data_IF_752084567951
#
_entry.id   IF_752084567951
#
_cell.length_a   1.000
_cell.length_b   1.000
_cell.length_c   1.000
_cell.angle_alpha   90.00
_cell.angle_beta   90.00
_cell.angle_gamma   90.00
#
_symmetry.space_group_name_H-M   'P 1'
#
loop_
_entity.id
_entity.type
_entity.pdbx_description
1 polymer ?
#
# COMPACT_ATOMS: atom_id res chain seq x y z
N UNK A 1 5.52 0.36 -0.85
CA UNK A 1 6.24 0.08 0.51
C UNK A 1 5.80 -0.03 1.99
N UNK A 2 4.87 -0.47 2.41
CA UNK A 2 4.18 -0.24 4.02
C UNK A 2 4.91 0.10 4.72
N UNK A 3 5.62 0.91 5.09
CA UNK A 3 6.99 1.37 6.16
C UNK A 3 5.71 2.10 7.17
N UNK A 4 5.07 3.01 6.66
CA UNK A 4 3.67 3.74 7.46
C UNK A 4 3.40 2.82 8.47
N UNK A 5 2.97 1.92 7.75
CA UNK A 5 1.69 0.79 8.26
C UNK A 5 2.46 -0.02 9.63
N UNK A 6 4.25 -0.36 9.12
CA UNK A 6 4.47 -1.24 9.77
C UNK A 6 5.05 -0.37 11.03
N UNK A 7 5.50 0.64 10.91
CA UNK A 7 5.89 1.84 12.16
C UNK A 7 5.09 2.19 12.84
N UNK A 8 3.26 2.45 12.54
CA UNK A 8 2.51 2.13 13.61
C UNK A 8 2.25 1.44 13.89
N UNK A 9 2.56 0.19 13.61
CA UNK A 9 2.50 -1.11 14.34
C UNK A 9 3.12 -1.31 15.33
N UNK A 10 4.15 -1.05 15.47
CA UNK A 10 5.77 -0.92 15.94
C UNK A 10 5.61 0.32 17.39
N UNK A 11 5.03 1.52 16.92
CA UNK A 11 4.34 2.91 17.64
C UNK A 11 3.62 1.77 18.86
N UNK A 12 2.27 1.40 18.10
CA UNK A 12 1.65 0.36 19.09
C UNK A 12 1.95 -0.36 20.11
N UNK A 13 3.19 -1.23 19.66
CA UNK A 13 3.81 -2.25 20.36
C UNK A 13 4.66 -1.78 21.84
N UNK A 14 5.01 -0.40 21.30
CA UNK A 14 6.14 0.52 22.22
C UNK A 14 5.13 0.84 23.46
N UNK A 15 3.84 1.12 22.85
CA UNK A 15 2.80 1.58 24.02
C UNK A 15 2.52 0.68 24.82
N UNK A 16 2.33 -0.49 24.54
CA UNK A 16 2.34 -1.78 25.09
C UNK A 16 3.06 -2.01 26.33
N UNK A 17 4.68 -1.99 25.60
CA UNK A 17 5.55 -1.98 26.37
C UNK A 17 5.17 -0.81 27.78
N UNK A 18 5.98 0.08 27.14
CA UNK A 18 5.24 1.32 28.62
C UNK A 18 3.88 1.23 29.35
N UNK A 19 2.75 0.69 28.80
CA UNK A 19 1.82 -0.04 29.59
C UNK A 19 1.95 -0.75 30.30
N UNK A 20 2.93 -1.75 30.49
CA UNK A 20 3.90 -2.76 31.36
C UNK A 20 4.71 -2.23 32.38
N UNK A 21 4.81 -0.44 32.27
CA UNK A 21 6.31 -0.15 32.58
C UNK A 21 7.47 -0.82 32.29
N UNK A 22 8.03 -1.30 31.19
CA UNK A 22 8.73 -1.71 30.68
C UNK A 22 10.22 -0.28 30.04
N UNK A 23 11.25 0.24 30.28
CA UNK A 23 11.90 0.69 30.26
C UNK A 23 12.23 0.76 28.73
N UNK A 24 11.95 1.33 27.52
CA UNK A 24 12.24 1.07 26.11
C UNK A 24 13.65 2.11 26.49
N UNK A 25 15.15 1.51 25.74
CA UNK A 25 16.30 2.71 25.53
C UNK A 25 15.74 3.74 24.51
N UNK A 26 16.51 4.73 25.30
CA UNK A 26 16.38 5.96 24.34
C UNK A 26 16.59 6.22 22.65
N UNK A 27 17.56 5.02 22.38
CA UNK A 27 18.24 5.15 21.27
C UNK A 27 17.21 4.43 20.21
N UNK A 28 16.51 3.31 20.91
CA UNK A 28 15.02 2.68 20.06
C UNK A 28 14.10 3.82 19.60
N UNK A 29 13.88 4.68 21.08
CA UNK A 29 12.85 5.65 20.53
C UNK A 29 13.34 6.27 19.80
N UNK A 30 14.77 6.74 19.45
CA UNK A 30 15.09 8.01 18.73
C UNK A 30 15.26 7.06 17.16
N UNK A 31 15.73 5.99 16.97
CA UNK A 31 15.05 5.46 15.32
C UNK A 31 13.86 5.39 14.81
N UNK A 32 12.98 5.14 16.45
CA UNK A 32 11.51 5.29 15.73
C UNK A 32 11.13 6.35 15.25
N UNK A 33 11.17 7.54 15.72
CA UNK A 33 11.77 8.99 15.06
C UNK A 33 12.14 9.42 14.06
N UNK A 34 13.30 8.72 13.53
CA UNK A 34 14.39 8.98 12.51
C UNK A 34 13.22 8.15 11.37
N UNK A 35 13.19 7.15 11.74
CA UNK A 35 12.24 6.23 10.76
C UNK A 35 10.99 7.15 10.62
N UNK A 36 10.13 7.50 10.82
CA UNK A 36 8.75 8.60 10.71
C UNK A 36 9.30 9.55 9.92
N UNK A 37 10.74 9.70 10.18
CA UNK A 37 11.05 11.15 9.68
C UNK A 37 11.22 10.28 8.22
N UNK A 38 12.55 9.70 8.16
CA UNK A 38 12.59 9.13 6.95
C UNK A 38 11.38 8.50 6.30
N UNK A 39 10.22 8.50 6.58
CA UNK A 39 9.14 8.09 5.47
C UNK A 39 8.79 9.40 5.28
N UNK A 40 8.10 9.96 6.06
CA UNK A 40 7.90 11.13 5.44
C UNK A 40 8.52 11.90 4.22
N UNK A 41 10.19 11.98 4.29
CA UNK A 41 10.96 12.38 3.30
C UNK A 41 10.78 11.56 2.30
N UNK A 42 11.14 10.01 2.21
CA UNK A 42 10.63 8.94 1.39
C UNK A 42 9.01 9.52 0.63
N UNK A 43 8.29 9.79 0.93
CA UNK A 43 6.80 10.14 0.59
C UNK A 43 6.79 11.47 -0.21
N UNK A 44 7.57 12.26 0.07
CA UNK A 44 7.55 13.72 -0.61
C UNK A 44 8.56 13.27 -1.78
N UNK A 45 9.63 13.01 -1.66
CA UNK A 45 10.48 12.39 -3.05
C UNK A 45 10.84 10.92 -3.17
N UNK A 46 10.15 10.06 -3.86
CA UNK A 46 10.12 8.67 -3.79
C UNK A 46 11.78 8.25 -4.64
N UNK A 47 12.62 9.45 -5.29
CA UNK A 47 13.63 9.33 -5.94
C UNK A 47 14.44 8.74 -5.33
N UNK A 48 14.46 9.15 -4.04
CA UNK A 48 15.85 8.73 -2.65
C UNK A 48 15.89 7.51 -2.75
N UNK A 49 16.47 6.49 -2.71
CA UNK A 49 16.57 5.12 -2.96
C UNK A 49 17.19 4.67 -1.46
N UNK A 50 18.17 5.35 -1.63
CA UNK A 50 19.04 5.67 -0.24
C UNK A 50 18.19 5.33 1.45
N UNK A 51 17.00 6.16 1.13
CA UNK A 51 16.23 6.18 2.08
C UNK A 51 14.87 5.32 2.71
N UNK A 52 14.88 4.29 1.44
CA UNK A 52 13.97 3.11 1.60
C UNK A 52 14.88 2.12 2.36
N UNK A 53 15.97 1.89 2.30
CA UNK A 53 17.04 0.82 2.62
C UNK A 53 17.06 1.29 4.11
N UNK A 54 17.90 2.78 4.79
CA UNK A 54 17.93 3.14 6.17
C UNK A 54 16.21 2.97 6.58
N UNK A 55 15.43 3.43 6.31
CA UNK A 55 13.63 3.05 6.75
C UNK A 55 13.81 1.33 7.15
N UNK A 56 14.14 0.38 6.40
CA UNK A 56 14.65 -0.71 6.89
C UNK A 56 14.97 -0.93 7.77
N UNK A 57 16.38 -0.47 7.65
CA UNK A 57 17.14 -0.82 8.70
C UNK A 57 16.92 -0.40 10.19
N UNK A 58 16.16 0.96 10.48
CA UNK A 58 15.64 1.46 11.05
C UNK A 58 14.32 0.47 11.72
N UNK A 59 13.50 -0.37 10.78
CA UNK A 59 12.40 -0.94 10.98
C UNK A 59 12.84 -2.39 11.65
N UNK A 60 13.73 -2.87 11.05
CA UNK A 60 14.17 -4.41 11.34
C UNK A 60 14.74 -4.06 13.04
N UNK A 61 15.55 -3.32 13.21
CA UNK A 61 16.44 -2.67 14.75
C UNK A 61 15.45 -2.94 15.96
N UNK A 62 14.44 -2.45 15.13
CA UNK A 62 12.99 -1.92 16.54
C UNK A 62 12.25 -3.38 16.68
N UNK A 63 11.99 -3.63 15.26
CA UNK A 63 11.59 -5.31 15.52
C UNK A 63 12.36 -6.35 16.08
N UNK A 64 13.47 -6.27 16.12
CA UNK A 64 14.07 -7.39 16.78
C UNK A 64 14.46 -7.26 17.79
N UNK A 65 14.44 -5.83 18.32
CA UNK A 65 14.61 -5.34 19.70
C UNK A 65 13.21 -5.50 20.52
N UNK A 66 12.11 -5.45 19.80
CA UNK A 66 10.87 -5.17 20.86
C UNK A 66 10.28 -7.07 21.09
N UNK A 67 10.92 -8.03 19.88
CA UNK A 67 10.34 -9.32 19.98
C UNK A 67 11.34 -9.62 21.03
N UNK A 68 12.53 -9.47 20.91
CA UNK A 68 13.78 -9.85 22.21
C UNK A 68 13.39 -9.83 23.65
N UNK A 69 12.78 -8.43 23.64
CA UNK A 69 12.27 -7.98 24.67
C UNK A 69 11.09 -8.46 25.17
N UNK A 70 10.59 -8.23 24.08
CA UNK A 70 8.82 -9.10 24.38
C UNK A 70 8.91 -10.42 24.37
N UNK A 71 9.69 -11.21 24.03
CA UNK A 71 9.56 -12.81 24.77
C UNK A 71 10.12 -12.53 26.21
N UNK A 72 10.95 -11.79 26.65
CA UNK A 72 11.28 -11.87 28.51
C UNK A 72 9.85 -11.48 28.74
N UNK A 73 9.18 -10.61 28.77
CA UNK A 73 7.91 -10.08 29.35
C UNK A 73 7.13 -10.06 29.08
N UNK A 74 6.56 -10.79 27.91
CA UNK A 74 5.08 -11.31 27.31
C UNK A 74 4.70 -12.47 27.46
N UNK A 75 3.28 -12.85 27.27
CA UNK A 75 3.52 -14.08 27.05
C UNK A 75 3.08 -14.24 25.23
N UNK A 76 3.85 -15.70 24.72
CA UNK A 76 4.08 -16.14 23.97
C UNK A 76 2.53 -15.53 22.61
N UNK A 77 1.59 -15.74 23.04
CA UNK A 77 -0.01 -15.30 22.65
C UNK A 77 0.66 -13.77 22.39
N UNK A 78 0.80 -12.75 23.09
CA UNK A 78 0.93 -11.43 22.86
C UNK A 78 1.70 -11.44 21.71
N UNK A 79 3.27 -11.79 21.49
CA UNK A 79 4.56 -11.51 20.92
C UNK A 79 3.88 -12.52 19.29
N UNK A 80 3.45 -13.50 19.23
CA UNK A 80 2.76 -14.10 18.30
C UNK A 80 1.55 -12.92 17.79
N UNK A 81 0.85 -12.49 18.32
CA UNK A 81 -0.22 -11.30 17.70
C UNK A 81 0.30 -10.31 17.51
N UNK A 82 2.35 -10.03 18.04
CA UNK A 82 2.92 -8.71 17.19
C UNK A 82 3.19 -9.14 16.18
N UNK A 83 3.77 -10.29 16.05
CA UNK A 83 3.81 -11.01 14.34
C UNK A 83 3.36 -10.81 13.49
N UNK A 84 2.24 -11.31 14.03
CA UNK A 84 0.70 -11.36 12.93
C UNK A 84 0.33 -9.83 12.37
N UNK A 85 0.49 -8.99 13.63
CA UNK A 85 0.20 -7.24 13.11
C UNK A 85 0.84 -7.05 11.92
N UNK A 86 2.32 -7.06 12.10
CA UNK A 86 3.66 -6.97 11.66
C UNK A 86 3.47 -7.33 9.83
N UNK A 87 3.32 -8.82 10.19
CA UNK A 87 3.12 -8.99 8.72
C UNK A 87 1.64 -8.88 8.06
N UNK A 88 0.81 -8.24 8.52
CA UNK A 88 -0.03 -7.93 8.30
C UNK A 88 0.25 -6.30 7.44
N UNK A 89 0.53 -5.67 8.27
CA UNK A 89 0.83 -4.12 8.06
C UNK A 89 2.26 -4.58 6.72
N UNK A 90 3.12 -5.22 6.56
CA UNK A 90 3.56 -6.13 5.89
C UNK A 90 3.42 -5.57 3.76
N UNK A 91 1.95 -6.90 4.10
CA UNK A 91 1.21 -7.09 3.07
C UNK A 91 0.00 -5.87 2.90
N UNK A 92 -0.34 -5.36 4.00
CA UNK A 92 -1.81 -3.98 3.13
C UNK A 92 -1.45 -3.45 2.03
N UNK A 93 -0.59 -2.85 2.32
CA UNK A 93 0.53 -1.84 0.84
C UNK A 93 0.88 -2.58 -0.33
N UNK A 94 0.40 -3.69 -0.56
CA UNK A 94 0.22 -4.49 -1.60
C UNK A 94 -0.91 -4.38 -2.66
N UNK A 95 -1.59 -3.68 -1.87
CA UNK A 95 -2.42 -2.76 -2.25
C UNK A 95 -3.02 -1.55 -2.39
N UNK A 96 -2.22 -0.66 -1.83
CA UNK A 96 -1.73 1.00 -1.54
C UNK A 96 -0.85 1.20 -2.39
N UNK A 97 -0.05 0.25 -3.36
CA UNK A 97 0.44 0.71 -4.30
C UNK A 97 -0.18 2.15 -4.74
N UNK A 98 0.49 3.37 -4.70
CA UNK A 98 -0.17 4.62 -5.10
C UNK A 98 -0.04 4.15 -6.47
N UNK A 99 -1.40 4.77 -7.38
CA UNK A 99 -1.86 5.65 -8.79
C UNK A 99 -0.45 5.84 -8.98
N UNK A 100 0.39 5.42 -9.64
CA UNK A 100 1.48 5.81 -10.79
C UNK A 100 0.72 6.94 -11.85
N UNK A 101 0.48 7.77 -11.78
CA UNK A 101 -0.29 8.85 -11.90
C UNK A 101 0.72 9.37 -13.44
N UNK A 102 1.51 8.70 -13.65
CA UNK A 102 2.76 8.94 -14.79
C UNK A 102 2.71 7.42 -15.36
N UNK A 103 2.02 6.90 -16.41
CA UNK A 103 2.53 5.71 -17.67
C UNK A 103 3.64 6.55 -18.30
N UNK A 104 4.54 6.43 -18.41
CA UNK A 104 5.78 6.51 -19.15
C UNK A 104 4.97 6.14 -20.68
N UNK A 105 4.96 7.07 -21.95
CA UNK A 105 4.34 6.96 -23.37
C UNK A 105 3.25 7.54 -23.53
N UNK A 106 1.84 7.65 -22.67
CA UNK A 106 0.58 8.18 -22.90
C UNK A 106 0.78 9.57 -23.69
N UNK A 107 0.07 10.27 -24.36
CA UNK A 107 -0.12 11.72 -24.56
C UNK A 107 -0.50 12.67 -23.66
N UNK A 108 0.26 13.78 -23.24
CA UNK A 108 -1.12 14.14 -21.76
C UNK A 108 -1.90 14.82 -21.96
N UNK A 109 -2.68 14.60 -23.44
CA UNK A 109 -4.00 15.04 -24.32
C UNK A 109 -5.46 14.21 -23.96
N UNK A 110 -4.56 13.04 -23.57
CA UNK A 110 -5.67 11.62 -23.08
C UNK A 110 -5.49 11.34 -21.58
N UNK A 111 -7.16 11.43 -21.47
CA UNK A 111 -7.79 11.15 -20.59
C UNK A 111 -7.19 9.48 -20.27
N UNK A 112 -7.25 8.83 -18.93
CA UNK A 112 -6.91 7.38 -19.04
C UNK A 112 -7.17 7.34 -17.09
N UNK A 113 -7.69 5.65 -17.50
CA UNK A 113 -7.89 4.89 -16.13
C UNK A 113 -7.15 3.51 -15.88
N UNK A 114 -6.39 3.53 -15.11
CA UNK A 114 -6.05 1.92 -14.51
C UNK A 114 -7.33 1.11 -14.05
N UNK A 115 -7.30 0.01 -14.67
CA UNK A 115 -8.51 -0.86 -13.91
C UNK A 115 -7.97 -2.04 -13.08
N UNK A 116 -8.11 -2.61 -11.98
CA UNK A 116 -7.85 -3.65 -11.53
C UNK A 116 -8.59 -4.70 -11.98
N UNK A 117 -8.57 -5.67 -12.97
CA UNK A 117 -9.55 -6.93 -12.88
C UNK A 117 -10.10 -7.42 -11.60
N UNK A 118 -11.56 -8.13 -11.86
CA UNK A 118 -11.62 -8.49 -10.65
C UNK A 118 -12.66 -10.08 -11.46
N UNK A 119 -13.22 -10.83 -10.15
CA UNK A 119 -13.67 -11.95 -10.88
C UNK A 119 -15.02 -11.74 -11.76
N UNK A 120 -15.73 -10.61 -11.43
CA UNK A 120 -17.31 -10.20 -12.19
C UNK A 120 -16.56 -9.75 -13.41
N UNK A 121 -15.58 -8.85 -13.45
CA UNK A 121 -15.01 -7.98 -14.80
C UNK A 121 -13.60 -8.19 -15.26
N UNK A 122 -13.74 -9.45 -15.85
CA UNK A 122 -12.13 -9.80 -15.81
C UNK A 122 -11.76 -9.54 -16.89
N UNK A 123 -10.68 -9.59 -17.43
CA UNK A 123 -10.09 -8.60 -18.77
C UNK A 123 -10.41 -8.49 -19.88
N UNK A 124 -11.13 -9.98 -20.45
CA UNK A 124 -12.13 -10.02 -21.90
C UNK A 124 -12.85 -9.28 -21.83
N UNK A 125 -14.04 -9.10 -20.10
CA UNK A 125 -14.97 -7.89 -20.18
C UNK A 125 -14.45 -6.68 -20.60
N UNK A 126 -13.48 -6.23 -19.55
CA UNK A 126 -12.74 -4.96 -19.76
C UNK A 126 -12.10 -4.67 -21.39
N UNK A 127 -11.77 -5.32 -21.97
CA UNK A 127 -11.31 -5.36 -23.60
C UNK A 127 -12.26 -4.85 -24.09
N UNK A 128 -13.86 -5.66 -24.14
CA UNK A 128 -14.95 -5.80 -24.74
C UNK A 128 -15.74 -4.21 -24.49
N UNK A 129 -15.52 -3.70 -23.42
CA UNK A 129 -16.27 -2.56 -22.76
C UNK A 129 -15.32 -1.71 -23.22
N UNK A 130 -14.15 -1.53 -24.01
CA UNK A 130 -13.38 -0.67 -24.40
C UNK A 130 -12.69 -0.48 -25.81
N UNK A 131 -13.28 -1.55 -26.71
CA UNK A 131 -13.57 -1.95 -28.03
C UNK A 131 -14.94 -1.26 -28.26
N UNK A 132 -16.04 -1.38 -27.54
CA UNK A 132 -17.37 -1.13 -27.37
C UNK A 132 -17.35 0.78 -27.47
N UNK A 133 -16.71 1.57 -26.84
CA UNK A 133 -15.66 2.64 -26.30
C UNK A 133 -15.44 3.54 -26.87
N UNK A 134 -14.93 2.65 -28.06
CA UNK A 134 -13.75 2.99 -29.18
C UNK A 134 -12.53 3.67 -28.31
N UNK A 135 -12.19 3.28 -27.46
CA UNK A 135 -11.43 3.28 -26.22
C UNK A 135 -10.02 2.23 -26.68
N UNK A 136 -8.52 3.29 -26.54
CA UNK A 136 -7.57 2.19 -26.20
C UNK A 136 -6.95 1.40 -24.74
N UNK A 137 -6.40 0.29 -24.70
CA UNK A 137 -6.45 -0.44 -23.51
C UNK A 137 -5.06 -0.77 -23.80
N UNK A 138 -4.70 -0.95 -22.82
CA UNK A 138 -3.40 -1.85 -22.55
C UNK A 138 -2.79 -2.59 -21.17
N UNK A 139 -2.25 -4.17 -21.33
CA UNK A 139 -2.52 -4.48 -20.34
C UNK A 139 -1.32 -5.02 -19.73
N UNK A 140 -0.55 -4.17 -18.61
CA UNK A 140 0.20 -3.73 -17.62
C UNK A 140 0.69 -5.07 -16.97
N UNK A 141 2.20 -4.90 -16.85
CA UNK A 141 3.09 -6.28 -15.92
C UNK A 141 2.20 -6.42 -14.75
N UNK A 142 1.92 -5.76 -13.89
CA UNK A 142 1.14 -5.53 -12.67
C UNK A 142 -0.15 -6.64 -12.91
N UNK A 143 -0.57 -6.40 -13.74
CA UNK A 143 -2.32 -6.98 -14.30
C UNK A 143 -3.12 -6.15 -13.87
N UNK A 144 -2.99 -4.99 -14.08
CA UNK A 144 -3.79 -3.84 -14.31
C UNK A 144 -4.34 -3.80 -16.08
N UNK A 145 -5.44 -2.98 -16.01
CA UNK A 145 -5.98 -2.72 -17.69
C UNK A 145 -5.51 -1.52 -17.87
N UNK A 146 -4.63 -0.88 -18.15
CA UNK A 146 -4.79 0.69 -18.57
C UNK A 146 -6.27 0.63 -19.62
N UNK A 147 -6.76 1.96 -19.52
CA UNK A 147 -7.58 2.02 -20.77
C UNK A 147 -7.03 3.66 -20.80
N UNK A 148 -7.53 4.19 -22.41
CA UNK A 148 -7.34 5.52 -22.38
C UNK A 148 -7.84 6.19 -23.89
N UNK A 149 -8.54 7.03 -23.73
CA UNK A 149 -8.84 8.30 -24.97
C UNK A 149 -9.42 9.29 -24.90
N UNK A 150 -10.75 9.51 -25.04
CA UNK A 150 -11.67 10.91 -25.38
C UNK A 150 -11.98 11.00 -23.64
N UNK A 151 -12.10 11.92 -23.06
CA UNK A 151 -12.62 12.21 -21.53
C UNK A 151 -13.81 11.59 -21.20
N UNK A 152 -14.67 12.03 -22.55
CA UNK A 152 -16.23 11.74 -22.38
C UNK A 152 -16.41 10.31 -22.24
N UNK A 153 -15.31 9.78 -23.51
CA UNK A 153 -16.22 7.90 -23.38
C UNK A 153 -15.00 7.25 -22.50
N UNK A 154 -13.82 8.00 -21.79
CA UNK A 154 -13.75 7.66 -20.12
C UNK A 154 -13.91 7.55 -19.25
N UNK A 155 -14.93 9.04 -19.31
CA UNK A 155 -15.96 8.93 -17.72
C UNK A 155 -16.97 7.90 -18.50
N UNK A 156 -17.76 7.72 -19.49
CA UNK A 156 -18.72 6.47 -20.31
C UNK A 156 -18.25 5.12 -19.51
N UNK A 157 -16.72 4.98 -19.58
CA UNK A 157 -16.73 3.54 -19.92
C UNK A 157 -16.51 3.57 -18.17
N UNK A 158 -16.47 4.53 -17.17
CA UNK A 158 -16.37 4.50 -16.06
C UNK A 158 -17.83 4.22 -15.23
N UNK A 159 -18.98 4.70 -16.13
CA UNK A 159 -20.23 4.94 -16.00
C UNK A 159 -20.94 3.24 -16.19
N UNK A 160 -20.31 2.64 -16.84
CA UNK A 160 -20.83 1.72 -17.62
C UNK A 160 -20.10 0.57 -16.34
N UNK A 161 -18.82 0.92 -16.09
CA UNK A 161 -18.63 -0.46 -15.25
C UNK A 161 -19.34 -0.43 -13.68
N UNK A 162 -19.29 1.06 -13.40
CA UNK A 162 -20.30 1.09 -12.26
C UNK A 162 -21.54 1.00 -12.14
N UNK A 163 -22.24 0.88 -12.95
CA UNK A 163 -23.48 0.03 -13.11
C UNK A 163 -23.57 -1.53 -13.26
N UNK A 164 -22.12 -2.10 -13.65
CA UNK A 164 -21.93 -3.27 -13.50
C UNK A 164 -21.56 -3.62 -12.18
N UNK A 165 -20.71 -2.83 -11.54
CA UNK A 165 -20.32 -3.05 -10.09
C UNK A 165 -21.49 -2.62 -9.49
N UNK A 166 -22.10 -1.57 -9.19
CA UNK A 166 -23.47 -1.11 -8.30
C UNK A 166 -24.75 -1.74 -8.52
N UNK A 167 -24.91 -2.54 -9.45
CA UNK A 167 -26.21 -3.64 -9.73
C UNK A 167 -25.89 -4.69 -8.50
N UNK A 168 -24.56 -4.52 -7.67
CA UNK A 168 -25.16 -5.30 -6.32
C UNK A 168 -25.13 -5.09 -5.03
N UNK A 169 -24.96 -3.41 -4.62
CA UNK A 169 -24.96 -3.05 -3.64
C UNK A 169 -26.25 -2.88 -2.78
N UNK A 170 -27.22 -3.92 -3.55
CA UNK A 170 -28.38 -4.04 -3.10
C UNK A 170 -28.54 -5.34 -3.69
N UNK A 171 -28.75 -5.93 -2.97
CA UNK A 171 -29.13 -7.52 -2.77
C UNK A 171 -28.38 -8.29 -1.81
#
# INVERSE_FOLDING_TARGET
MGYLAVWKTLEDIVSEFRGKGISIPANIMSDLRYARSLINVLRADPKRRDTAQKIEEYLETLEAYLVSEGQKHFDVEQVEGWLKRLDKARREVSEEAEETRFVPGLPREQKWIRVKPSAELSIEKLKTLARELNLSYNLQSDGYLLVYGEDKRVKDFVKKMATIYGSKVKK
#
